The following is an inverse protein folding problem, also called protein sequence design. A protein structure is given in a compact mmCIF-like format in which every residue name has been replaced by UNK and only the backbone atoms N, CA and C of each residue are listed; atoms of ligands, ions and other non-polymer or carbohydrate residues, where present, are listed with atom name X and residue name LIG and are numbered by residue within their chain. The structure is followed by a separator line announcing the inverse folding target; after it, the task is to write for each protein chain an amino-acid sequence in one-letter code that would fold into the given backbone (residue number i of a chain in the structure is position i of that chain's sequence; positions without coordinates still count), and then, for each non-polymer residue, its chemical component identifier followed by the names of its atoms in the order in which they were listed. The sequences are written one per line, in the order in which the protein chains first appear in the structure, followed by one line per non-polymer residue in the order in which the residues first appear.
data_IF_150022803713
#
_entry.id   IF_150022803713
#
_cell.length_a   1.000
_cell.length_b   1.000
_cell.length_c   1.000
_cell.angle_alpha   90.00
_cell.angle_beta   90.00
_cell.angle_gamma   90.00
#
_symmetry.space_group_name_H-M   'P 1'
#
loop_
_entity.id
_entity.type
_entity.pdbx_description
1 polymer ?
#
# COMPACT_ATOMS: atom_id res chain seq x y z
N UNK A 1 6.37 -73.05 -8.49
CA UNK A 1 5.96 -71.68 -8.58
C UNK A 1 6.10 -71.18 -7.29
N UNK A 2 7.11 -70.28 -7.12
CA UNK A 2 7.27 -69.24 -5.48
C UNK A 2 6.84 -67.65 -6.26
N UNK A 3 6.02 -67.46 -5.69
CA UNK A 3 5.45 -66.02 -5.48
C UNK A 3 6.10 -64.67 -4.79
N UNK A 4 6.91 -64.35 -5.64
CA UNK A 4 7.43 -63.27 -4.29
C UNK A 4 6.83 -61.93 -4.01
N UNK A 5 6.74 -61.47 -2.73
CA UNK A 5 6.16 -60.56 -2.57
C UNK A 5 6.81 -59.40 -2.77
N UNK A 6 5.92 -58.37 -3.50
CA UNK A 6 6.89 -56.89 -3.74
C UNK A 6 6.66 -56.04 -2.65
N UNK A 7 7.28 -55.08 -2.12
CA UNK A 7 7.36 -54.74 -0.90
C UNK A 7 7.12 -52.99 -1.22
N UNK A 8 6.17 -52.44 -1.56
CA UNK A 8 5.91 -51.30 -2.11
C UNK A 8 6.27 -50.30 -0.92
N UNK A 9 7.36 -49.54 -0.99
CA UNK A 9 7.95 -48.84 -0.06
C UNK A 9 7.52 -47.32 -0.33
N UNK A 10 6.67 -47.18 0.73
CA UNK A 10 5.91 -45.87 0.80
C UNK A 10 6.56 -44.54 1.36
N UNK A 11 6.98 -43.44 0.80
CA UNK A 11 7.67 -43.10 0.94
C UNK A 11 6.98 -41.53 1.48
N UNK A 12 7.41 -41.60 2.49
CA UNK A 12 5.80 -40.34 3.14
C UNK A 12 7.05 -39.01 3.12
N UNK A 13 7.18 -38.33 2.52
CA UNK A 13 7.22 -36.67 2.77
C UNK A 13 6.84 -36.04 4.03
N UNK A 14 7.05 -35.72 4.44
CA UNK A 14 6.95 -35.05 5.55
C UNK A 14 6.89 -33.12 5.20
N UNK A 15 6.12 -32.82 5.09
CA UNK A 15 6.48 -31.06 4.43
C UNK A 15 6.35 -30.78 5.54
N UNK A 16 8.13 -30.22 6.09
CA UNK A 16 8.46 -29.48 6.94
C UNK A 16 7.09 -27.80 6.81
N UNK A 17 6.17 -27.57 7.71
CA UNK A 17 5.85 -26.25 7.17
C UNK A 17 7.09 -24.95 8.10
N UNK A 18 7.38 -24.58 7.18
CA UNK A 18 8.58 -23.67 7.08
C UNK A 18 7.59 -21.81 7.88
N UNK A 19 7.08 -22.23 9.29
CA UNK A 19 6.71 -21.18 9.45
C UNK A 19 7.98 -19.45 9.16
N UNK A 20 7.25 -18.73 8.65
CA UNK A 20 7.56 -17.74 8.59
C UNK A 20 8.02 -17.24 10.11
N UNK A 21 9.71 -16.89 10.07
CA UNK A 21 10.00 -16.35 11.44
C UNK A 21 9.28 -14.97 11.90
N UNK A 22 8.75 -15.04 13.05
CA UNK A 22 8.16 -13.96 13.88
C UNK A 22 9.38 -12.40 13.45
N UNK A 23 8.53 -11.69 13.34
CA UNK A 23 9.20 -10.15 13.45
C UNK A 23 9.67 -10.07 14.68
N UNK A 24 11.08 -9.79 14.80
CA UNK A 24 11.95 -9.14 15.49
C UNK A 24 12.09 -7.97 15.53
N UNK A 25 11.85 -7.50 16.66
CA UNK A 25 12.22 -5.86 16.69
C UNK A 25 13.64 -5.83 16.39
N UNK A 26 13.37 -4.44 15.90
CA UNK A 26 14.94 -3.81 15.55
C UNK A 26 14.53 -3.05 14.27
N UNK A 27 15.81 -2.88 13.69
CA UNK A 27 15.40 -2.39 12.15
C UNK A 27 14.95 -3.05 11.27
N UNK A 28 14.75 -2.59 10.22
CA UNK A 28 14.02 -3.38 8.87
C UNK A 28 15.17 -4.09 8.72
N UNK A 29 14.91 -5.45 8.36
CA UNK A 29 15.45 -6.47 7.76
C UNK A 29 15.84 -5.82 6.24
N UNK A 30 17.19 -6.65 4.96
CA UNK A 30 17.16 -6.29 4.15
C UNK A 30 15.97 -6.30 3.35
N UNK A 31 15.08 -7.41 3.18
CA UNK A 31 14.00 -7.90 2.76
C UNK A 31 13.19 -7.10 2.69
N UNK A 32 12.64 -6.70 4.27
CA UNK A 32 11.88 -5.38 3.98
C UNK A 32 12.11 -4.73 3.83
N UNK A 33 13.01 -3.67 3.83
CA UNK A 33 13.35 -2.71 3.30
C UNK A 33 13.44 -2.72 1.81
N UNK A 34 14.04 -3.65 1.26
CA UNK A 34 13.30 -3.73 -0.63
C UNK A 34 12.19 -4.11 -0.73
N UNK A 35 11.35 -4.40 0.03
CA UNK A 35 9.80 -4.70 -0.37
C UNK A 35 9.49 -3.42 -0.20
N UNK A 36 9.53 -2.63 0.77
CA UNK A 36 9.06 -1.44 1.36
C UNK A 36 9.51 -0.36 -0.20
N UNK A 37 10.46 -0.01 -0.36
CA UNK A 37 11.08 0.50 -1.66
C UNK A 37 10.71 0.17 -2.90
N UNK A 38 11.13 -0.82 -3.03
CA UNK A 38 10.37 -1.34 -4.42
C UNK A 38 8.56 -0.85 -4.61
N UNK A 39 7.97 -1.08 -3.60
CA UNK A 39 6.52 -1.02 -3.37
C UNK A 39 6.48 0.17 -3.81
N UNK A 40 7.20 1.68 -2.83
CA UNK A 40 6.93 2.89 -2.85
C UNK A 40 7.36 3.45 -4.21
N UNK A 41 8.59 2.96 -4.86
CA UNK A 41 8.93 3.83 -6.63
C UNK A 41 7.98 3.00 -7.24
N UNK A 42 7.27 1.81 -7.32
CA UNK A 42 6.20 1.06 -8.26
C UNK A 42 4.63 2.00 -8.36
N UNK A 43 4.50 2.33 -6.89
CA UNK A 43 3.48 2.87 -7.02
C UNK A 43 3.08 4.65 -7.38
N UNK A 44 4.59 5.18 -7.54
CA UNK A 44 4.61 6.17 -7.73
C UNK A 44 4.32 6.24 -9.31
N UNK A 45 5.49 5.16 -9.50
CA UNK A 45 5.38 5.10 -10.93
C UNK A 45 4.13 4.89 -11.74
N UNK A 46 3.58 4.17 -11.10
CA UNK A 46 2.14 3.70 -11.75
C UNK A 46 1.06 5.10 -11.65
N UNK A 47 1.11 5.61 -10.78
CA UNK A 47 0.42 7.06 -10.76
C UNK A 47 0.40 7.96 -11.37
N UNK A 48 2.17 8.04 -12.05
CA UNK A 48 2.50 9.27 -12.85
C UNK A 48 1.56 8.07 -14.16
N UNK A 49 1.72 6.97 -14.57
CA UNK A 49 1.86 6.35 -15.75
C UNK A 49 0.37 6.63 -16.08
N UNK A 50 -0.68 6.43 -15.07
CA UNK A 50 -2.02 6.57 -15.05
C UNK A 50 -2.50 7.89 -15.55
N UNK A 51 -2.16 9.12 -15.15
CA UNK A 51 -2.14 10.74 -15.24
C UNK A 51 -1.59 11.03 -16.65
N UNK A 52 -1.10 10.31 -17.45
CA UNK A 52 0.13 10.88 -18.54
C UNK A 52 -0.94 10.55 -19.61
N UNK A 53 -0.79 11.98 -20.45
CA UNK A 53 -1.49 12.33 -21.85
C UNK A 53 -3.31 12.30 -21.52
N UNK A 54 -3.88 12.50 -20.17
CA UNK A 54 -4.84 12.61 -20.01
C UNK A 54 -5.72 13.74 -20.50
N UNK A 55 -6.49 13.84 -21.22
CA UNK A 55 -7.28 15.09 -21.79
C UNK A 55 -8.15 15.66 -20.03
N UNK A 56 -8.99 17.05 -20.30
CA UNK A 56 -9.57 17.41 -18.90
C UNK A 56 -10.92 16.59 -19.05
N UNK A 57 -11.73 16.11 -20.18
CA UNK A 57 -12.55 15.06 -20.28
C UNK A 57 -12.76 13.97 -19.81
N UNK A 58 -11.82 13.55 -19.68
CA UNK A 58 -10.67 12.35 -19.17
C UNK A 58 -10.39 12.21 -17.76
N UNK A 59 -9.58 13.78 -17.18
CA UNK A 59 -9.41 13.58 -15.77
C UNK A 59 -10.86 13.76 -14.66
N UNK A 60 -12.04 14.24 -15.96
CA UNK A 60 -12.62 14.98 -14.75
C UNK A 60 -14.37 14.27 -14.89
N UNK A 61 -14.02 12.71 -15.69
CA UNK A 61 -15.39 11.94 -16.29
C UNK A 61 -15.26 11.43 -14.89
N UNK A 62 -16.55 10.94 -14.62
CA UNK A 62 -17.44 10.45 -13.25
C UNK A 62 -17.97 9.07 -13.62
N UNK A 63 -17.98 7.81 -13.47
CA UNK A 63 -18.96 6.72 -13.17
C UNK A 63 -20.32 7.25 -13.13
N UNK A 64 -20.33 7.61 -12.31
CA UNK A 64 -21.90 8.28 -11.38
C UNK A 64 -21.74 9.89 -11.34
N UNK A 65 -22.48 10.37 -10.76
CA UNK A 65 -22.81 11.73 -10.15
C UNK A 65 -22.01 11.90 -9.17
N UNK A 66 -21.66 10.91 -8.11
CA UNK A 66 -21.56 10.93 -6.66
C UNK A 66 -19.70 10.22 -6.97
N UNK A 67 -19.64 9.83 -7.91
CA UNK A 67 -18.26 9.23 -7.80
C UNK A 67 -17.41 10.06 -8.01
N UNK A 68 -15.92 9.31 -7.56
CA UNK A 68 -14.78 10.35 -7.94
C UNK A 68 -14.42 10.14 -9.09
N UNK A 69 -13.84 11.23 -9.91
CA UNK A 69 -13.19 11.19 -11.25
C UNK A 69 -11.56 10.47 -11.18
N UNK A 70 -10.86 10.70 -12.49
CA UNK A 70 -9.15 10.56 -11.86
C UNK A 70 -8.55 12.06 -11.08
N UNK A 71 -8.83 12.84 -11.70
CA UNK A 71 -8.89 14.42 -11.04
C UNK A 71 -9.03 14.22 -9.43
N UNK A 72 -10.15 13.65 -8.88
CA UNK A 72 -10.38 13.89 -7.61
C UNK A 72 -9.21 12.56 -6.94
N UNK A 73 -8.99 11.29 -7.44
CA UNK A 73 -8.30 10.28 -7.14
C UNK A 73 -7.24 10.70 -6.23
N UNK A 74 -6.46 11.51 -7.42
CA UNK A 74 -5.20 11.93 -7.50
C UNK A 74 -5.40 13.07 -6.07
N UNK A 75 -6.25 13.84 -6.29
CA UNK A 75 -6.30 14.88 -4.92
C UNK A 75 -6.00 14.32 -3.88
N UNK A 76 -7.14 13.36 -3.73
CA UNK A 76 -7.36 12.53 -2.52
C UNK A 76 -5.68 12.22 -2.24
N UNK A 77 -4.89 11.19 -3.17
CA UNK A 77 -3.72 10.83 -2.35
C UNK A 77 -3.08 11.71 -1.80
N UNK A 78 -2.84 12.91 -2.26
CA UNK A 78 -2.21 14.06 -2.21
C UNK A 78 -2.33 14.97 -1.07
N UNK A 79 -3.34 14.62 -0.09
CA UNK A 79 -3.98 15.25 0.48
C UNK A 79 -4.34 14.00 1.97
N UNK A 80 -4.27 12.71 1.62
CA UNK A 80 -3.91 11.49 2.88
C UNK A 80 -2.79 11.08 3.04
N UNK A 81 -1.91 10.82 2.11
CA UNK A 81 -0.76 10.31 1.89
C UNK A 81 0.10 11.48 3.06
N UNK A 82 -0.24 12.57 2.87
CA UNK A 82 0.63 13.21 3.91
C UNK A 82 0.35 13.39 5.79
N UNK A 83 -1.24 13.07 5.98
CA UNK A 83 -1.70 13.06 7.07
C UNK A 83 -1.72 11.93 7.72
N UNK A 84 -1.13 10.37 6.77
CA UNK A 84 -1.08 9.09 6.95
C UNK A 84 0.94 9.01 7.60
N UNK A 85 1.51 9.72 7.14
CA UNK A 85 2.40 10.22 6.78
C UNK A 85 2.84 11.12 8.77
N UNK A 86 2.74 12.02 8.33
CA UNK A 86 2.65 13.10 10.17
C UNK A 86 2.07 11.56 11.17
N UNK A 87 1.04 11.33 11.17
CA UNK A 87 1.26 9.99 12.22
C UNK A 87 1.80 9.23 12.43
N UNK A 88 2.75 8.49 11.06
CA UNK A 88 4.03 7.58 11.27
C UNK A 88 4.80 8.05 12.18
N UNK A 89 5.09 9.30 11.73
CA UNK A 89 6.38 10.20 12.17
C UNK A 89 6.51 10.84 13.60
N UNK A 90 4.87 10.92 14.41
CA UNK A 90 4.38 10.76 15.29
C UNK A 90 4.73 9.47 16.37
N UNK A 91 4.56 8.79 15.72
CA UNK A 91 4.37 7.47 16.42
C UNK A 91 6.06 6.73 16.61
N UNK A 92 6.48 6.81 15.62
CA UNK A 92 8.12 7.02 16.02
C UNK A 92 8.79 7.56 16.56
N UNK A 93 8.27 8.40 17.42
CA UNK A 93 8.38 9.24 18.88
C UNK A 93 8.49 8.19 19.80
N UNK A 94 7.47 7.07 19.74
CA UNK A 94 6.81 6.57 21.04
C UNK A 94 7.87 5.81 21.14
N UNK A 95 7.79 5.05 22.66
CA UNK A 95 8.43 4.10 22.86
C UNK A 95 8.46 3.04 22.88
N UNK A 96 9.75 2.43 22.34
CA UNK A 96 9.33 0.62 21.93
C UNK A 96 8.45 -0.09 23.15
N UNK A 97 7.47 -1.01 22.44
CA UNK A 97 7.00 -1.41 23.73
C UNK A 97 7.41 -2.87 23.78
N UNK A 98 7.87 -3.27 24.83
CA UNK A 98 8.62 -4.94 24.61
C UNK A 98 7.60 -5.94 24.74
N UNK A 99 7.50 -7.05 23.68
CA UNK A 99 7.20 -7.91 23.82
C UNK A 99 5.55 -8.05 22.81
N UNK A 100 5.33 -6.75 22.46
CA UNK A 100 4.06 -6.41 21.99
C UNK A 100 4.79 -6.43 20.38
N UNK A 101 3.40 -7.16 19.56
CA UNK A 101 3.85 -7.95 18.27
C UNK A 101 2.22 -7.60 17.72
N UNK A 102 2.40 -7.25 16.71
CA UNK A 102 1.05 -6.41 15.73
C UNK A 102 0.23 -7.71 15.27
N UNK A 103 -1.12 -7.66 15.56
CA UNK A 103 -2.25 -8.77 15.26
C UNK A 103 -2.54 -8.88 13.80
N UNK A 104 -2.34 -7.88 12.99
CA UNK A 104 -2.08 -7.98 11.85
C UNK A 104 -1.10 -8.60 10.79
N UNK A 105 -1.20 -8.77 10.00
CA UNK A 105 0.14 -9.41 8.49
C UNK A 105 0.22 -8.86 7.67
N UNK A 106 1.46 -8.55 7.50
CA UNK A 106 2.10 -7.95 6.15
C UNK A 106 1.11 -7.97 4.65
N UNK A 107 0.83 -9.44 4.90
CA UNK A 107 -0.05 -9.89 3.39
C UNK A 107 -1.69 -9.38 3.72
N UNK A 108 -1.72 -8.99 4.69
CA UNK A 108 -3.07 -8.55 5.10
C UNK A 108 -2.89 -7.03 4.26
N UNK A 109 -1.74 -5.91 4.89
CA UNK A 109 -1.83 -4.77 4.24
C UNK A 109 -1.51 -5.02 2.89
N UNK A 110 -0.37 -5.85 2.35
CA UNK A 110 -0.87 -6.12 0.52
C UNK A 110 -2.04 -6.35 -0.28
N UNK A 111 -2.97 -7.17 0.54
CA UNK A 111 -3.88 -7.84 0.16
C UNK A 111 -5.41 -6.58 0.27
N UNK A 112 -4.58 -5.96 0.87
CA UNK A 112 -6.04 -4.10 0.94
C UNK A 112 -5.83 -3.68 -0.08
N UNK A 113 -4.34 -3.34 -0.55
CA UNK A 113 -3.93 -2.37 -2.07
C UNK A 113 -4.94 -2.92 -3.29
N UNK A 114 -4.54 -4.27 -3.16
CA UNK A 114 -5.27 -5.00 -4.43
C UNK A 114 -7.27 -5.40 -4.64
N UNK A 115 -7.83 -5.74 -3.37
CA UNK A 115 -8.83 -6.11 -2.56
C UNK A 115 -9.47 -4.73 -2.85
N UNK A 116 -10.70 -4.64 -4.03
CA UNK A 116 -11.66 -3.44 -4.55
C UNK A 116 -12.95 -4.08 -4.46
N UNK A 117 -13.52 -5.46 -4.10
CA UNK A 117 -14.41 -5.76 -3.45
C UNK A 117 -15.31 -5.03 -2.28
N UNK A 118 -14.33 -4.90 -1.08
CA UNK A 118 -14.97 -4.02 -0.21
C UNK A 118 -14.62 -2.57 -0.14
N UNK A 119 -15.68 -1.47 -0.61
CA UNK A 119 -15.24 -0.29 -0.96
C UNK A 119 -15.58 0.53 0.51
N UNK A 120 -14.51 1.38 0.95
CA UNK A 120 -14.06 2.02 2.14
C UNK A 120 -14.98 3.33 1.87
N UNK A 121 -15.57 4.04 2.74
CA UNK A 121 -15.73 5.55 2.87
C UNK A 121 -14.56 6.32 3.37
N UNK A 122 -13.97 6.90 2.55
CA UNK A 122 -12.85 8.03 3.42
C UNK A 122 -13.33 8.75 4.62
N UNK A 123 -12.62 9.43 5.68
CA UNK A 123 -13.46 10.66 6.33
C UNK A 123 -13.21 11.80 5.48
N UNK A 124 -14.29 12.79 6.10
CA UNK A 124 -14.37 14.07 5.34
C UNK A 124 -12.71 14.95 5.39
N UNK A 125 -12.43 14.89 6.41
CA UNK A 125 -10.90 15.40 6.20
C UNK A 125 -9.96 15.16 4.79
N UNK A 126 -10.05 14.06 4.13
CA UNK A 126 -9.78 13.50 2.70
C UNK A 126 -10.79 13.29 1.65
N UNK A 127 -11.45 14.15 1.72
CA UNK A 127 -12.45 14.07 0.84
C UNK A 127 -11.75 15.06 -0.08
N UNK A 128 -11.61 14.48 -1.65
CA UNK A 128 -11.23 16.06 -2.51
C UNK A 128 -12.34 16.78 -2.51
N UNK A 129 -12.14 18.37 -2.57
CA UNK A 129 -12.74 19.63 -2.21
C UNK A 129 -12.01 21.05 -3.48
N UNK A 130 -11.18 20.13 -4.09
CA UNK A 130 -10.46 21.61 -5.38
C UNK A 130 -9.40 21.98 -4.56
N UNK A 131 -8.76 21.14 -3.70
CA UNK A 131 -6.85 21.84 -3.04
C UNK A 131 -6.02 21.93 -4.02
N UNK A 132 -6.34 21.37 -5.16
CA UNK A 132 -5.27 21.33 -5.88
C UNK A 132 -5.65 21.71 -7.54
N UNK A 133 -5.00 22.83 -8.10
CA UNK A 133 -5.60 23.22 -9.55
C UNK A 133 -5.81 22.41 -10.68
N UNK A 134 -5.02 21.24 -10.38
CA UNK A 134 -4.88 20.15 -11.43
C UNK A 134 -4.47 18.86 -10.90
N UNK A 135 -4.58 17.69 -11.80
CA UNK A 135 -4.14 16.61 -11.41
C UNK A 135 -2.72 16.31 -11.47
N UNK A 136 -1.92 17.26 -12.24
CA UNK A 136 -0.75 17.46 -12.29
C UNK A 136 -0.08 18.31 -10.82
N UNK A 137 -0.79 18.91 -10.39
CA UNK A 137 -0.11 19.99 -8.92
C UNK A 137 -0.66 18.52 -8.17
N UNK A 138 -1.37 17.43 -7.97
CA UNK A 138 -1.66 16.68 -7.03
C UNK A 138 -0.69 15.70 -6.91
N UNK A 139 -0.49 15.10 -8.29
CA UNK A 139 0.98 13.90 -8.86
C UNK A 139 2.34 14.77 -8.36
N UNK A 140 2.83 16.06 -8.45
CA UNK A 140 4.19 16.81 -7.95
C UNK A 140 4.07 16.86 -6.42
N UNK A 141 2.74 17.40 -5.66
CA UNK A 141 2.78 16.93 -4.20
C UNK A 141 3.33 15.57 -3.50
N UNK A 142 2.30 14.77 -4.47
CA UNK A 142 2.36 12.92 -4.10
C UNK A 142 3.71 12.85 -4.07
N UNK A 143 4.33 13.03 -5.21
CA UNK A 143 6.04 12.98 -5.54
C UNK A 143 6.52 13.39 -4.69
N UNK A 144 6.49 14.61 -3.83
CA UNK A 144 7.40 15.35 -3.04
C UNK A 144 7.49 14.70 -1.75
N UNK A 145 6.26 14.32 -0.95
CA UNK A 145 6.41 13.22 -0.29
C UNK A 145 6.88 12.44 -0.20
N UNK A 146 6.51 11.63 -1.31
CA UNK A 146 6.92 10.15 -1.88
C UNK A 146 9.26 10.15 -1.59
N UNK A 147 9.79 10.96 -2.69
CA UNK A 147 10.70 11.35 -2.47
C UNK A 147 11.29 11.21 -0.27
N UNK A 148 10.72 11.58 0.19
CA UNK A 148 10.55 11.47 1.58
C UNK A 148 10.71 10.47 2.37
N UNK A 149 9.87 9.37 1.84
CA UNK A 149 9.27 8.09 2.48
C UNK A 149 10.50 7.82 2.16
N UNK A 150 10.81 7.77 0.56
CA UNK A 150 11.75 6.51 0.27
C UNK A 150 13.33 6.76 1.04
N UNK A 151 13.63 8.45 1.01
CA UNK A 151 14.61 8.19 1.93
C UNK A 151 14.60 7.82 3.60
N UNK A 152 13.63 7.95 3.78
CA UNK A 152 13.48 7.46 5.20
C UNK A 152 13.67 5.68 5.02
N UNK A 153 13.02 5.46 3.77
CA UNK A 153 12.91 3.52 3.74
C UNK A 153 14.56 3.10 3.42
N UNK A 154 14.77 4.03 2.91
CA UNK A 154 16.49 3.61 2.07
C UNK A 154 17.05 3.81 3.50
N UNK A 155 16.85 4.73 4.26
CA UNK A 155 18.36 4.98 5.42
C UNK A 155 17.83 4.63 7.05
N UNK A 156 16.17 4.23 7.60
CA UNK A 156 16.16 4.61 8.47
C UNK A 156 16.84 3.24 8.93
N UNK A 157 17.19 3.29 10.36
CA UNK A 157 17.83 2.39 11.15
C UNK A 157 16.33 2.37 12.33
N UNK A 158 15.22 2.57 12.46
CA UNK A 158 14.68 2.50 13.76
C UNK A 158 13.91 1.33 13.56
N UNK A 159 13.50 0.93 15.29
CA UNK A 159 12.62 0.17 14.99
C UNK A 159 11.05 0.45 14.91
N UNK A 160 10.85 -0.05 13.51
CA UNK A 160 9.22 -0.16 13.16
C UNK A 160 8.58 -1.07 13.30
N UNK A 161 9.59 -2.19 14.04
CA UNK A 161 8.45 -3.41 14.19
C UNK A 161 7.96 -3.56 15.37
N UNK A 162 9.04 -2.48 16.78
CA UNK A 162 8.42 -2.67 18.39
C UNK A 162 7.50 -1.51 18.34
N UNK A 163 6.92 -0.68 17.64
CA UNK A 163 6.29 0.19 17.68
C UNK A 163 4.89 -0.13 16.75
N UNK A 164 3.66 0.25 17.68
CA UNK A 164 2.35 0.10 17.02
C UNK A 164 2.16 1.52 16.45
N UNK A 165 1.41 1.65 15.11
CA UNK A 165 0.28 2.72 14.68
C UNK A 165 -0.58 3.27 15.73
N UNK A 166 -0.65 4.32 15.94
CA UNK A 166 -1.20 5.31 16.47
C UNK A 166 -1.91 3.99 17.91
N UNK A 167 -1.45 3.43 18.38
CA UNK A 167 -2.01 2.59 19.55
C UNK A 167 -2.74 1.13 18.43
N UNK A 168 -2.50 1.04 17.04
CA UNK A 168 -3.30 0.16 16.66
C UNK A 168 -2.85 -0.92 16.49
N UNK A 169 -3.44 -2.09 15.68
CA UNK A 169 -3.21 -3.46 15.32
C UNK A 169 -1.93 -4.03 14.72
N UNK A 170 -1.57 -2.96 14.06
CA UNK A 170 -0.33 -2.80 13.20
C UNK A 170 0.90 -2.19 13.67
N UNK A 171 2.16 -2.62 13.26
CA UNK A 171 3.38 -1.97 13.63
C UNK A 171 3.59 -1.09 12.31
N UNK A 172 4.62 -0.03 12.55
CA UNK A 172 5.10 0.88 11.70
C UNK A 172 6.17 0.50 10.59
N UNK A 173 6.29 -0.51 10.01
CA UNK A 173 6.31 -1.21 9.15
C UNK A 173 5.40 -1.15 8.22
N UNK A 174 3.84 -2.07 8.95
CA UNK A 174 2.75 -2.42 7.99
C UNK A 174 2.17 -1.28 7.55
N UNK A 175 2.36 -0.24 9.30
CA UNK A 175 1.37 1.44 8.19
C UNK A 175 2.21 1.84 7.14
N UNK A 176 3.51 1.82 7.21
CA UNK A 176 4.22 2.05 5.80
C UNK A 176 4.44 1.46 4.61
N UNK A 177 3.83 0.10 4.60
CA UNK A 177 3.52 -0.83 3.85
C UNK A 177 2.07 -0.06 3.19
N UNK A 178 0.76 0.04 4.04
CA UNK A 178 -0.19 0.60 3.71
C UNK A 178 -0.19 1.55 2.97
N UNK A 179 0.36 2.64 3.21
CA UNK A 179 0.46 4.11 2.61
C UNK A 179 1.01 4.00 1.25
N UNK A 180 1.66 2.96 0.84
CA UNK A 180 2.36 2.33 -0.18
C UNK A 180 1.14 1.87 -1.39
N UNK A 181 0.21 1.03 -0.12
CA UNK A 181 -0.98 -0.19 -0.83
C UNK A 181 -2.01 0.88 -0.68
N UNK A 182 -2.02 2.07 0.06
CA UNK A 182 -3.26 2.71 -0.17
C UNK A 182 -3.23 3.58 -1.74
N UNK A 183 -1.86 3.68 -2.28
CA UNK A 183 -2.04 4.08 -3.27
C UNK A 183 -2.20 3.37 -4.39
N UNK A 184 -1.59 1.88 -4.19
CA UNK A 184 -2.04 0.93 -5.44
C UNK A 184 -3.68 0.83 -5.54
N UNK A 185 -4.67 0.87 -4.37
CA UNK A 185 -5.95 0.92 -4.06
C UNK A 185 -6.63 1.81 -5.62
N UNK A 186 -6.03 2.59 -4.95
CA UNK A 186 -6.08 4.13 -5.99
C UNK A 186 -6.37 4.30 -7.25
N UNK A 187 -5.01 3.33 -7.68
CA UNK A 187 -4.47 3.66 -8.86
C UNK A 187 -5.64 2.01 -9.48
N UNK A 188 -5.90 1.51 -8.89
CA UNK A 188 -6.93 0.44 -9.84
C UNK A 188 -8.49 1.20 -9.43
N UNK A 189 -8.47 1.92 -8.96
CA UNK A 189 -9.68 2.91 -9.27
C UNK A 189 -9.73 3.50 -10.16
N UNK A 190 -8.42 4.53 -10.47
CA UNK A 190 -8.26 5.06 -11.64
C UNK A 190 -8.36 4.24 -12.95
N UNK A 191 -8.24 2.65 -12.57
CA UNK A 191 -8.36 1.88 -13.99
C UNK A 191 -9.40 1.52 -13.76
N UNK A 192 -10.47 1.34 -13.07
CA UNK A 192 -12.17 0.97 -13.00
C UNK A 192 -12.36 1.99 -14.03
N UNK A 193 -11.78 3.31 -13.33
CA UNK A 193 -12.96 4.67 -14.10
C UNK A 193 -12.55 4.65 -16.14
N UNK A 194 -11.35 4.40 -15.93
CA UNK A 194 -10.79 4.31 -17.64
C UNK A 194 -11.21 3.33 -18.35
N UNK A 195 -11.61 1.87 -17.66
CA UNK A 195 -12.62 0.50 -18.05
C UNK A 195 -13.95 1.31 -18.00
N UNK A 196 -14.74 1.90 -18.50
CA UNK A 196 -16.23 2.49 -17.64
C UNK A 196 -16.29 2.80 -18.96
N UNK A 197 -17.30 1.59 -20.38
CA UNK A 197 -18.12 2.26 -21.75
C UNK A 197 -18.15 3.57 -21.81
N UNK A 198 -18.34 4.48 -21.35
CA UNK A 198 -18.61 5.90 -21.43
C UNK A 198 -17.31 6.86 -21.24
N UNK A 199 -16.54 6.44 -20.88
CA UNK A 199 -15.07 7.28 -20.48
C UNK A 199 -14.82 7.31 -21.99
N UNK A 200 -14.23 9.11 -21.86
CA UNK A 200 -13.59 9.57 -22.76
C UNK A 200 -12.66 8.81 -23.68
N UNK A 201 -12.96 8.89 -25.08
CA UNK A 201 -11.80 8.45 -25.87
C UNK A 201 -11.02 9.74 -26.16
N UNK A 202 -9.55 9.52 -26.83
CA UNK A 202 -8.79 10.59 -27.34
C UNK A 202 -9.44 11.02 -28.20
#
# INVERSE_FOLDING_TARGET
MLRRPTCLLAVVLAAALVRPPAAVAGPMTPGERQRLVAHLEMTESWLASELEGLSDAQLTFKMTPESWSIKDVAEHLAIAEPQYWDNLEASLKEPVKNGWKPTATDEQMLWYGIDRTNRQKTGEARVPHGQFPSAQASLASFRKLRRTMLDVAKRSQDDLRGRSYMGSSQDLYQWFLMISTHAQRHILQIREIKAHPDYPKK
#
